data_IF_504213312723
#
_entry.id   IF_504213312723
#
_cell.length_a   1.000
_cell.length_b   1.000
_cell.length_c   1.000
_cell.angle_alpha   90.00
_cell.angle_beta   90.00
_cell.angle_gamma   90.00
#
_symmetry.space_group_name_H-M   'P 1'
#
loop_
_entity.id
_entity.type
_entity.pdbx_description
1 polymer ?
#
# COMPACT_ATOMS: atom_id res chain seq x y z
N UNK A 1 16.53 -12.04 18.50
CA UNK A 1 16.45 -11.17 18.04
C UNK A 1 15.31 -10.96 16.59
N UNK A 2 15.43 -12.07 15.81
CA UNK A 2 14.72 -12.42 14.28
C UNK A 2 13.37 -12.18 15.27
N UNK A 3 12.60 -13.07 16.49
CA UNK A 3 11.85 -13.40 16.72
C UNK A 3 11.00 -11.28 17.46
N UNK A 4 11.88 -10.80 18.07
CA UNK A 4 11.67 -9.12 18.33
C UNK A 4 11.47 -8.51 17.29
N UNK A 5 12.35 -8.86 16.30
CA UNK A 5 12.01 -8.12 14.95
C UNK A 5 10.68 -8.43 14.43
N UNK A 6 10.43 -9.60 14.59
CA UNK A 6 8.80 -9.91 13.99
C UNK A 6 7.73 -9.42 14.65
N UNK A 7 8.22 -9.96 15.92
CA UNK A 7 6.62 -9.38 17.29
C UNK A 7 6.41 -7.74 16.72
N UNK A 8 7.62 -6.83 16.47
CA UNK A 8 7.62 -5.72 16.07
C UNK A 8 6.74 -5.21 15.33
N UNK A 9 7.25 -5.95 13.89
CA UNK A 9 6.30 -5.91 12.79
C UNK A 9 4.90 -6.32 12.47
N UNK A 10 5.07 -7.22 13.18
CA UNK A 10 3.11 -7.71 13.45
C UNK A 10 2.69 -6.78 14.34
N UNK A 11 2.79 -6.02 15.55
CA UNK A 11 2.59 -4.87 16.05
C UNK A 11 1.72 -3.63 15.29
N UNK A 12 3.16 -3.78 14.27
CA UNK A 12 2.71 -2.31 13.97
C UNK A 12 4.09 -2.41 12.35
N UNK A 13 3.11 -2.91 11.24
CA UNK A 13 3.81 -2.82 9.99
C UNK A 13 4.71 -1.47 9.28
N UNK A 14 3.93 -0.52 9.75
CA UNK A 14 4.25 1.17 9.39
C UNK A 14 5.88 1.51 9.73
N UNK A 15 6.15 1.32 10.51
CA UNK A 15 7.35 1.63 11.28
C UNK A 15 8.61 1.43 9.48
N UNK A 16 9.52 2.40 9.60
CA UNK A 16 10.42 2.29 9.04
C UNK A 16 11.52 1.04 9.49
N UNK A 17 12.36 0.41 8.49
CA UNK A 17 13.48 -0.55 9.32
C UNK A 17 14.68 0.10 9.87
N UNK A 18 14.71 1.32 9.88
CA UNK A 18 15.55 2.17 10.82
C UNK A 18 14.86 2.14 12.15
N UNK A 19 13.68 2.94 11.84
CA UNK A 19 12.95 3.02 13.38
C UNK A 19 13.21 1.54 14.09
N UNK A 20 12.45 0.40 13.76
CA UNK A 20 12.57 -0.86 14.02
C UNK A 20 14.08 -0.69 14.72
N UNK A 21 15.23 -0.82 13.71
CA UNK A 21 16.81 -1.43 14.15
C UNK A 21 16.68 0.05 15.43
N UNK A 22 16.71 0.88 15.52
CA UNK A 22 16.45 2.65 16.62
C UNK A 22 15.94 1.29 17.83
N UNK A 23 14.84 1.06 18.09
CA UNK A 23 14.21 0.62 18.99
C UNK A 23 14.86 -0.61 19.69
N UNK A 24 15.19 -1.34 18.86
CA UNK A 24 15.81 -2.65 19.10
C UNK A 24 17.32 -2.99 19.50
N UNK A 25 17.90 -1.35 19.18
CA UNK A 25 19.44 -1.04 19.22
C UNK A 25 19.81 -2.38 18.59
N UNK A 26 19.44 -2.33 17.22
CA UNK A 26 20.49 -3.45 16.58
C UNK A 26 20.64 -2.43 14.99
N UNK A 27 21.22 -2.76 14.09
CA UNK A 27 21.87 -2.70 12.61
C UNK A 27 20.41 -2.59 11.75
N UNK A 28 20.33 -1.77 10.67
CA UNK A 28 19.43 -1.76 9.79
C UNK A 28 19.62 -2.99 8.71
N UNK A 29 20.89 -3.29 8.72
CA UNK A 29 21.36 -4.40 7.53
C UNK A 29 20.99 -5.63 8.63
N UNK A 30 20.70 -5.70 9.63
CA UNK A 30 20.15 -7.10 10.41
C UNK A 30 18.97 -6.98 10.26
N UNK A 31 17.87 -6.31 10.57
CA UNK A 31 16.50 -6.15 10.21
C UNK A 31 15.99 -6.39 8.64
N UNK A 32 16.69 -5.61 7.78
CA UNK A 32 16.50 -6.15 6.23
C UNK A 32 17.26 -7.60 6.19
N UNK A 33 18.28 -8.18 6.26
CA UNK A 33 18.68 -9.58 6.28
C UNK A 33 16.85 -10.47 6.75
N UNK A 34 16.78 -10.03 8.01
CA UNK A 34 15.51 -10.92 8.90
C UNK A 34 14.07 -10.72 8.14
N UNK A 35 13.88 -9.33 7.58
CA UNK A 35 13.08 -8.82 6.15
C UNK A 35 12.85 -10.33 5.25
N UNK A 36 13.63 -10.04 4.48
CA UNK A 36 14.20 -11.14 3.54
C UNK A 36 13.92 -12.32 3.45
N UNK A 37 14.52 -12.83 4.28
CA UNK A 37 14.50 -14.11 4.76
C UNK A 37 13.34 -14.72 5.29
N UNK A 38 11.99 -13.75 5.73
CA UNK A 38 10.69 -14.24 5.81
C UNK A 38 10.14 -13.53 5.15
N UNK A 39 10.46 -13.11 4.59
CA UNK A 39 9.67 -12.76 2.59
C UNK A 39 8.33 -12.25 2.82
N UNK A 40 8.77 -11.09 3.89
CA UNK A 40 8.24 -9.47 4.31
C UNK A 40 8.88 -8.24 3.56
N UNK A 41 7.54 -7.22 3.66
CA UNK A 41 7.72 -6.25 3.09
C UNK A 41 6.85 -5.60 3.77
N UNK A 42 7.72 -4.48 4.62
CA UNK A 42 7.69 -3.05 5.16
C UNK A 42 6.44 -2.55 3.85
N UNK A 43 5.29 -1.72 4.51
CA UNK A 43 4.45 -0.82 3.74
C UNK A 43 4.02 0.26 3.98
N UNK A 44 3.76 1.55 3.50
CA UNK A 44 3.93 2.99 4.10
C UNK A 44 2.32 3.16 4.14
N UNK A 45 1.12 3.09 4.86
CA UNK A 45 0.19 3.77 4.76
C UNK A 45 0.18 4.88 4.64
N UNK A 46 -0.21 5.33 2.81
CA UNK A 46 -0.28 7.04 2.54
C UNK A 46 -1.76 6.91 2.52
N UNK A 47 -2.05 8.20 3.75
CA UNK A 47 -3.40 8.75 3.77
C UNK A 47 -4.18 9.86 2.15
N UNK A 48 -4.94 9.02 1.71
CA UNK A 48 -5.22 9.76 0.59
C UNK A 48 -6.84 10.15 0.86
N UNK A 49 -7.25 11.17 -0.06
CA UNK A 49 -8.66 11.76 0.23
C UNK A 49 -9.52 10.89 1.38
N UNK A 50 -9.93 11.28 2.14
CA UNK A 50 -10.82 10.46 3.07
C UNK A 50 -12.32 10.01 2.22
N UNK A 51 -12.64 9.17 1.86
CA UNK A 51 -13.97 8.29 1.48
C UNK A 51 -15.09 8.94 2.29
N UNK A 52 -16.21 9.45 1.99
CA UNK A 52 -17.26 9.59 2.44
C UNK A 52 -18.21 8.60 1.93
N UNK A 53 -19.45 8.36 2.84
CA UNK A 53 -20.37 7.73 2.51
C UNK A 53 -20.97 7.00 0.80
N UNK A 54 -21.13 8.95 0.48
CA UNK A 54 -21.49 8.87 -0.89
C UNK A 54 -20.23 8.86 -2.24
N UNK A 55 -19.17 8.56 -1.40
CA UNK A 55 -18.20 7.66 -3.04
C UNK A 55 -18.33 6.51 -3.57
N UNK A 56 -18.95 5.87 -2.27
CA UNK A 56 -19.06 4.27 -2.43
C UNK A 56 -19.61 4.27 -3.40
N UNK A 57 -21.24 4.69 -3.96
CA UNK A 57 -22.15 4.47 -4.79
C UNK A 57 -21.22 4.76 -6.61
N UNK A 58 -20.91 6.45 -6.00
CA UNK A 58 -20.39 6.57 -7.09
C UNK A 58 -19.23 5.91 -8.00
N UNK A 59 -18.58 5.28 -6.86
CA UNK A 59 -17.33 4.53 -7.55
C UNK A 59 -17.87 3.22 -8.05
N UNK A 60 -18.84 2.76 -7.65
CA UNK A 60 -19.62 1.59 -8.06
C UNK A 60 -20.56 2.09 -9.20
N UNK A 61 -20.56 2.94 -9.88
CA UNK A 61 -21.61 3.15 -10.99
C UNK A 61 -20.49 3.61 -11.64
N UNK A 62 -19.23 4.21 -11.69
CA UNK A 62 -18.43 4.46 -12.51
C UNK A 62 -17.77 3.45 -12.95
N UNK A 63 -17.30 2.04 -11.94
CA UNK A 63 -16.76 1.01 -12.53
C UNK A 63 -17.52 0.45 -13.31
N UNK A 64 -19.23 0.00 -12.86
CA UNK A 64 -19.92 -0.38 -13.79
C UNK A 64 -20.00 -0.01 -15.20
N UNK A 65 -20.07 1.36 -14.99
CA UNK A 65 -19.95 2.14 -16.63
C UNK A 65 -19.29 1.68 -17.46
N UNK A 66 -18.11 1.82 -16.41
CA UNK A 66 -16.64 1.56 -17.73
C UNK A 66 -16.12 -0.07 -18.21
N UNK A 67 -16.87 -0.78 -16.93
CA UNK A 67 -17.38 -2.14 -17.74
C UNK A 67 -17.78 -2.62 -19.01
N UNK A 68 -19.05 -1.50 -18.92
CA UNK A 68 -20.34 -2.27 -19.90
C UNK A 68 -19.30 -1.06 -21.42
N UNK A 69 -18.29 -0.78 -21.52
CA UNK A 69 -17.66 -0.15 -22.32
C UNK A 69 -16.99 -0.80 -23.18
N UNK A 70 -16.66 -0.80 -24.68
CA UNK A 70 -16.09 -1.51 -25.47
C UNK A 70 -14.50 -0.90 -25.29
N UNK A 71 -13.26 -1.39 -25.88
CA UNK A 71 -12.14 -1.17 -25.73
C UNK A 71 -11.73 0.23 -26.22
N UNK A 72 -12.57 0.25 -27.43
CA UNK A 72 -12.45 1.61 -28.47
C UNK A 72 -12.87 2.60 -27.75
N UNK A 73 -13.63 2.70 -26.95
CA UNK A 73 -14.64 3.83 -25.98
C UNK A 73 -13.87 4.13 -25.15
N UNK A 74 -13.11 3.29 -24.35
CA UNK A 74 -12.17 3.72 -23.13
C UNK A 74 -11.19 4.32 -23.62
N UNK A 75 -10.06 3.88 -24.90
CA UNK A 75 -9.16 4.73 -25.34
C UNK A 75 -9.66 5.97 -25.47
N UNK A 76 -10.68 6.46 -26.10
CA UNK A 76 -11.07 7.39 -26.57
C UNK A 76 -11.10 8.51 -25.33
N UNK A 77 -12.13 8.17 -24.60
CA UNK A 77 -11.88 8.75 -22.96
C UNK A 77 -10.56 8.99 -22.08
N UNK A 78 -10.19 8.35 -22.59
CA UNK A 78 -8.14 8.57 -21.83
C UNK A 78 -8.25 9.28 -22.22
N UNK A 79 -7.88 9.43 -23.94
CA UNK A 79 -6.98 11.03 -24.62
C UNK A 79 -7.83 12.05 -24.46
N UNK A 80 -9.12 12.28 -23.99
CA UNK A 80 -9.94 13.43 -23.82
C UNK A 80 -9.51 13.52 -22.45
N UNK A 81 -9.31 13.48 -21.52
CA UNK A 81 -9.76 13.55 -20.14
C UNK A 81 -8.26 13.81 -19.38
N UNK A 82 -7.27 13.32 -20.16
CA UNK A 82 -5.53 13.72 -19.96
C UNK A 82 -4.79 14.99 -20.66
N UNK A 83 -5.94 15.69 -21.76
CA UNK A 83 -5.00 16.94 -21.82
C UNK A 83 -6.16 18.45 -21.39
#
# INVERSE_FOLDING_TARGET
MEEAVLNEIERNPEPSVQKIAHELNITHVTVWQILRDQQLYLYHMQRVQALIPRDLPLRVDFCNWLFKLNKLTVLKLFINYCN
#
